data_IF_914245390337
#
_entry.id   IF_914245390337
#
_cell.length_a   1.000
_cell.length_b   1.000
_cell.length_c   1.000
_cell.angle_alpha   90.00
_cell.angle_beta   90.00
_cell.angle_gamma   90.00
#
_symmetry.space_group_name_H-M   'P 1'
#
loop_
_entity.id
_entity.type
_entity.pdbx_description
1 polymer ?
#
# COMPACT_ATOMS: atom_id res chain seq x y z
N UNK A 1 0.38 -14.03 -0.71
CA UNK A 1 1.69 -13.82 -1.22
C UNK A 1 2.62 -14.74 -0.14
N UNK A 2 3.71 -15.08 -0.90
CA UNK A 2 4.53 -15.96 0.26
C UNK A 2 5.61 -15.10 1.11
N UNK A 3 6.31 -15.99 2.56
CA UNK A 3 7.29 -15.19 3.10
C UNK A 3 8.30 -14.79 2.17
N UNK A 4 9.14 -14.89 0.91
CA UNK A 4 10.17 -14.36 0.48
C UNK A 4 9.89 -12.76 -0.33
N UNK A 5 8.86 -12.40 -0.44
CA UNK A 5 8.05 -11.77 -1.39
C UNK A 5 7.79 -10.68 -0.37
N UNK A 6 8.30 -9.57 -0.06
CA UNK A 6 7.65 -8.55 0.86
C UNK A 6 7.44 -6.86 -0.35
N UNK A 7 6.67 -6.03 0.64
CA UNK A 7 6.21 -4.57 0.30
C UNK A 7 6.48 -3.89 1.06
N UNK A 8 7.15 -2.41 1.57
CA UNK A 8 7.45 -1.52 2.13
C UNK A 8 6.93 -0.29 1.38
N UNK A 9 5.99 0.53 2.20
CA UNK A 9 5.58 1.91 1.63
C UNK A 9 6.08 2.87 2.99
N UNK A 10 5.95 3.85 2.35
CA UNK A 10 6.45 5.07 2.94
C UNK A 10 6.32 6.53 2.36
N UNK A 11 7.34 7.04 2.84
CA UNK A 11 7.96 8.88 1.86
C UNK A 11 8.08 10.25 3.23
N UNK A 12 8.07 10.68 2.77
CA UNK A 12 8.08 11.98 3.81
C UNK A 12 6.46 12.63 3.75
N UNK A 13 6.38 12.14 5.71
CA UNK A 13 4.76 12.54 5.78
C UNK A 13 4.45 14.01 6.38
N UNK A 14 5.22 15.00 5.90
CA UNK A 14 5.13 16.34 5.79
C UNK A 14 3.92 16.58 4.97
N UNK A 15 3.03 17.14 4.98
CA UNK A 15 1.76 17.58 3.86
C UNK A 15 2.47 18.34 2.90
N UNK A 16 2.14 17.97 1.59
CA UNK A 16 2.21 18.80 0.32
C UNK A 16 4.09 18.35 -0.14
N UNK A 17 4.88 17.51 0.79
CA UNK A 17 6.01 16.47 -0.14
C UNK A 17 5.76 15.75 -0.82
N UNK A 18 6.80 15.66 -2.07
CA UNK A 18 7.22 14.89 -2.69
C UNK A 18 7.40 13.53 -2.37
N UNK A 19 6.94 12.19 -2.03
CA UNK A 19 7.56 11.19 -1.65
C UNK A 19 7.97 10.04 -3.36
N UNK A 20 9.58 10.65 -3.79
CA UNK A 20 9.97 9.86 -5.30
C UNK A 20 10.33 8.72 -5.29
N UNK A 21 10.14 8.34 -3.59
CA UNK A 21 10.62 6.74 -3.65
C UNK A 21 9.84 5.95 -2.03
N UNK A 22 8.53 6.39 -2.43
CA UNK A 22 7.53 5.91 -1.60
C UNK A 22 7.57 4.27 -1.25
N UNK A 23 7.42 3.68 -2.06
CA UNK A 23 7.39 2.43 -2.54
C UNK A 23 8.86 1.21 -2.68
N UNK A 24 8.96 0.00 -2.05
CA UNK A 24 9.99 -0.84 -2.64
C UNK A 24 9.40 -2.29 -2.28
N UNK A 25 9.78 -3.09 -3.11
CA UNK A 25 9.80 -4.45 -3.12
C UNK A 25 10.96 -5.76 -2.92
N UNK A 26 10.38 -6.17 -2.28
CA UNK A 26 11.63 -7.49 -2.26
C UNK A 26 10.76 -8.73 -2.60
N UNK A 27 12.08 -9.61 -3.16
CA UNK A 27 11.87 -11.19 -3.23
C UNK A 27 12.35 -12.44 -2.65
N UNK A 28 13.18 -11.85 -1.68
CA UNK A 28 14.59 -12.20 -1.01
C UNK A 28 14.32 -12.46 0.15
N UNK A 29 13.15 -12.39 0.83
CA UNK A 29 12.59 -12.31 2.20
C UNK A 29 13.71 -10.84 2.83
N UNK A 30 13.30 -9.72 2.23
CA UNK A 30 13.68 -8.97 2.84
C UNK A 30 15.45 -8.24 2.53
N UNK A 31 16.47 -9.16 1.97
CA UNK A 31 17.33 -9.30 2.28
C UNK A 31 17.90 -8.75 1.33
N UNK A 32 17.47 -7.82 0.32
CA UNK A 32 17.02 -6.84 -1.35
C UNK A 32 16.32 -6.41 -1.00
N UNK A 33 16.27 -5.12 -1.29
CA UNK A 33 14.90 -4.14 -1.66
C UNK A 33 15.00 -3.62 -3.25
N UNK A 34 14.04 -3.38 -3.97
CA UNK A 34 14.13 -2.73 -5.21
C UNK A 34 13.24 -1.83 -5.01
N UNK A 35 13.27 -0.35 -5.01
CA UNK A 35 12.26 0.77 -5.66
C UNK A 35 11.29 0.44 -6.48
N UNK A 36 9.95 0.78 -6.33
CA UNK A 36 8.83 0.53 -7.20
C UNK A 36 9.38 1.35 -8.28
N UNK A 37 9.27 1.19 -9.40
CA UNK A 37 9.16 1.85 -10.68
C UNK A 37 7.98 3.16 -10.94
N UNK A 38 7.26 2.90 -10.25
CA UNK A 38 6.26 3.86 -10.20
C UNK A 38 5.86 4.31 -9.10
N UNK A 39 6.18 4.54 -8.18
CA UNK A 39 5.61 4.76 -6.97
C UNK A 39 4.45 5.43 -6.46
N UNK A 40 3.81 5.17 -5.34
CA UNK A 40 2.85 6.29 -4.70
C UNK A 40 3.40 7.71 -4.70
N UNK A 41 2.22 8.56 -5.19
CA UNK A 41 2.69 9.73 -5.25
C UNK A 41 3.62 10.82 -3.92
N UNK A 42 2.47 10.15 -3.29
CA UNK A 42 2.91 10.60 -1.96
C UNK A 42 2.95 9.94 -0.45
N UNK A 43 3.21 9.90 0.98
CA UNK A 43 3.69 9.08 1.48
C UNK A 43 2.48 8.10 2.24
N UNK A 44 2.59 6.97 2.33
CA UNK A 44 1.69 5.77 2.79
C UNK A 44 2.35 5.53 4.05
N UNK A 45 1.40 4.95 4.74
CA UNK A 45 1.30 4.46 6.20
C UNK A 45 1.46 2.94 6.56
N UNK A 46 0.41 2.51 5.46
CA UNK A 46 -0.03 0.82 5.99
C UNK A 46 0.31 0.54 4.31
N UNK A 47 0.61 -0.87 4.32
CA UNK A 47 0.34 -1.44 2.78
C UNK A 47 -0.29 -3.22 3.18
N UNK A 48 -1.03 -3.48 2.68
CA UNK A 48 -1.68 -5.17 2.42
C UNK A 48 -1.48 -5.30 1.64
N UNK A 49 -1.21 -7.20 1.22
CA UNK A 49 -1.91 -7.70 -0.15
C UNK A 49 -3.68 -8.08 0.27
N UNK A 50 -4.20 -7.54 -1.30
CA UNK A 50 -5.37 -8.43 -1.49
C UNK A 50 -5.12 -10.16 -1.50
N UNK A 51 -6.18 -10.69 -0.74
CA UNK A 51 -6.34 -12.02 -0.33
C UNK A 51 -6.79 -12.53 -2.23
N UNK A 52 -6.39 -13.57 -2.14
CA UNK A 52 -6.00 -14.54 -3.32
C UNK A 52 -5.46 -14.03 -4.32
N UNK A 53 -4.94 -12.79 -4.26
CA UNK A 53 -3.75 -12.43 -5.13
C UNK A 53 -2.57 -12.80 -4.83
N UNK A 54 -1.28 -12.89 -5.78
CA UNK A 54 -0.04 -12.78 -5.29
C UNK A 54 0.71 -11.59 -5.66
N UNK A 55 -0.36 -10.78 -6.48
CA UNK A 55 0.41 -9.30 -7.45
C UNK A 55 -0.53 -8.04 -6.44
N UNK A 56 -1.21 -8.17 -6.24
CA UNK A 56 -2.18 -6.89 -6.05
C UNK A 56 -2.29 -6.76 -4.62
N UNK A 57 -1.94 -5.36 -4.48
CA UNK A 57 -1.85 -4.59 -3.13
C UNK A 57 -2.41 -3.50 -2.39
N UNK A 58 -3.06 -3.24 -1.67
CA UNK A 58 -3.30 -1.42 -1.31
C UNK A 58 -2.51 -0.74 -0.66
N UNK A 59 -2.12 0.29 -0.98
CA UNK A 59 -1.51 1.28 0.16
C UNK A 59 -2.26 2.49 0.70
N UNK A 60 -2.28 2.63 1.55
CA UNK A 60 -2.91 4.09 2.17
C UNK A 60 -1.98 5.14 2.55
N UNK A 61 -2.57 6.27 2.82
CA UNK A 61 -2.00 7.24 3.89
C UNK A 61 -2.72 8.62 3.91
N UNK A 62 -2.54 9.21 4.51
CA UNK A 62 -3.35 10.79 4.42
C UNK A 62 -3.94 10.91 3.78
N UNK A 63 -3.38 11.19 2.51
CA UNK A 63 -3.87 11.55 1.34
C UNK A 63 -4.19 10.61 0.23
N UNK A 64 -4.51 9.60 0.10
CA UNK A 64 -5.13 8.42 -0.51
C UNK A 64 -4.89 7.08 -0.55
N UNK A 65 -5.53 6.12 -1.32
CA UNK A 65 -5.06 4.97 -0.71
C UNK A 65 -4.46 4.58 -2.61
N UNK A 66 -3.91 3.35 -2.94
CA UNK A 66 -3.02 3.16 -3.84
C UNK A 66 -3.02 2.14 -4.06
N UNK A 67 -3.74 1.47 -5.15
CA UNK A 67 -3.50 0.24 -5.74
C UNK A 67 -2.51 -0.45 -6.21
N UNK A 68 -1.31 -1.70 -6.31
CA UNK A 68 -1.06 -1.87 -7.27
C UNK A 68 -1.39 -3.77 -7.79
N UNK A 69 -1.06 -4.15 -8.99
CA UNK A 69 -1.64 -5.06 -9.67
C UNK A 69 -0.25 -6.06 -10.44
N UNK A 70 0.85 -5.60 -9.78
CA UNK A 70 2.02 -6.12 -10.63
C UNK A 70 3.34 -6.49 -9.55
N UNK A 71 2.80 -6.43 -8.56
CA UNK A 71 3.82 -6.82 -7.36
C UNK A 71 4.30 -5.93 -6.53
N UNK A 72 3.42 -4.61 -6.50
CA UNK A 72 5.08 -2.97 -6.33
C UNK A 72 5.37 -2.86 -7.18
N UNK A 73 5.48 -3.19 -8.49
CA UNK A 73 6.63 -2.12 -9.59
C UNK A 73 5.81 -0.71 -9.60
N UNK A 74 4.37 -0.98 -10.11
CA UNK A 74 3.58 0.15 -10.45
C UNK A 74 2.51 0.27 -9.56
N UNK A 75 1.97 1.43 -8.78
CA UNK A 75 0.87 1.76 -7.78
C UNK A 75 0.33 3.06 -8.41
N UNK A 76 -0.64 2.93 -8.57
CA UNK A 76 -2.36 3.68 -8.96
C UNK A 76 -3.17 3.90 -8.29
N UNK A 77 -3.46 5.76 -7.73
CA UNK A 77 -4.47 6.10 -7.01
C UNK A 77 -5.81 5.60 -7.49
N UNK A 78 -6.50 5.11 -6.36
CA UNK A 78 -7.63 4.69 -6.41
C UNK A 78 -8.64 5.19 -5.70
N UNK A 79 -8.16 5.84 -4.95
CA UNK A 79 -9.10 6.81 -3.69
C UNK A 79 -8.18 7.57 -3.06
N UNK A 80 -8.94 9.00 -2.98
CA UNK A 80 -8.01 10.25 -2.13
C UNK A 80 -8.36 10.37 -0.35
N UNK A 81 -9.38 9.41 -0.20
CA UNK A 81 -9.46 9.58 1.43
C UNK A 81 -8.43 9.45 2.37
N UNK A 82 -8.43 9.55 3.09
CA UNK A 82 -7.05 9.66 4.53
C UNK A 82 -7.56 8.32 5.29
N UNK A 83 -6.56 7.38 5.60
CA UNK A 83 -6.60 6.13 6.65
C UNK A 83 -5.01 6.19 6.90
N UNK A 84 -5.38 5.46 8.00
CA UNK A 84 -3.86 6.10 8.60
C UNK A 84 -3.52 4.22 8.46
N UNK A 85 -4.39 3.44 8.44
CA UNK A 85 -4.08 1.46 8.25
C UNK A 85 -4.75 0.96 7.39
N UNK A 86 -4.41 -0.40 6.93
CA UNK A 86 -5.17 -0.95 6.14
C UNK A 86 -4.46 -2.74 6.49
N UNK A 87 -5.41 -3.61 6.68
CA UNK A 87 -5.38 -4.76 6.65
C UNK A 87 -6.45 -5.72 5.84
N UNK A 88 -5.85 -6.91 5.39
CA UNK A 88 -6.60 -7.74 4.56
C UNK A 88 -6.37 -9.14 5.30
N UNK A 89 -7.58 -9.90 5.48
CA UNK A 89 -7.92 -11.10 6.27
C UNK A 89 -7.81 -12.02 5.04
N UNK A 90 -7.69 -13.65 5.26
CA UNK A 90 -8.06 -14.53 4.30
C UNK A 90 -9.40 -14.86 3.72
N UNK A 91 -10.35 -14.69 4.51
CA UNK A 91 -11.64 -14.41 4.36
C UNK A 91 -12.58 -13.23 3.13
N UNK A 92 -11.27 -12.64 2.72
CA UNK A 92 -11.71 -11.53 1.56
C UNK A 92 -11.65 -9.83 2.18
N UNK A 93 -12.24 -10.07 3.89
CA UNK A 93 -12.51 -8.66 4.00
C UNK A 93 -11.10 -7.97 4.25
N UNK A 94 -10.89 -6.75 3.57
CA UNK A 94 -10.07 -5.87 3.34
C UNK A 94 -10.51 -4.53 4.50
N UNK A 95 -10.03 -3.64 5.00
CA UNK A 95 -10.36 -3.15 5.67
C UNK A 95 -9.39 -1.82 6.03
N UNK A 96 -9.83 -0.13 6.07
CA UNK A 96 -9.21 0.37 6.67
C UNK A 96 -9.37 1.17 7.40
N UNK A 97 -8.94 1.95 8.68
CA UNK A 97 -9.14 2.98 9.59
C UNK A 97 -8.17 3.92 9.27
N UNK A 98 -9.44 5.45 9.47
CA UNK A 98 -8.47 6.35 9.22
C UNK A 98 -8.57 7.58 10.12
N UNK A 99 -8.53 9.10 10.05
CA UNK A 99 -8.89 10.10 10.98
C UNK A 99 -10.68 10.19 11.56
N UNK A 100 -10.58 10.83 12.70
CA UNK A 100 -11.90 11.11 13.05
C UNK A 100 -13.20 9.75 13.27
N UNK A 101 -12.24 8.28 13.24
CA UNK A 101 -13.11 7.15 13.50
C UNK A 101 -13.28 6.59 12.18
N UNK A 102 -13.22 7.09 11.25
CA UNK A 102 -13.23 6.59 9.94
C UNK A 102 -13.28 5.01 9.88
N UNK A 103 -13.94 4.43 9.03
CA UNK A 103 -13.84 3.36 8.63
C UNK A 103 -14.41 2.53 7.18
N UNK A 104 -13.86 1.61 6.46
CA UNK A 104 -13.91 1.53 5.27
C UNK A 104 -13.49 -0.13 4.78
N UNK A 105 -14.45 -0.84 4.09
CA UNK A 105 -14.09 -1.69 3.56
C UNK A 105 -14.15 -1.75 2.26
N UNK A 106 -13.14 -2.64 1.76
CA UNK A 106 -13.10 -2.69 0.56
C UNK A 106 -14.39 -3.55 -0.38
N UNK A 107 -15.49 -3.05 -1.18
CA UNK A 107 -16.35 -3.49 -2.24
C UNK A 107 -15.65 -3.93 -3.54
N UNK A 108 -16.57 -4.60 -4.08
CA UNK A 108 -16.46 -5.45 -5.76
C UNK A 108 -16.65 -4.40 -6.46
#
# INVERSE_FOLDING_TARGET
RDRAHGLAVGGDYRPGQASPRAAARTSDAGRGWRPADRPPAAYRSGVAWLPHSRTAALAVGPTGTDLTTDGGHTWRTVDTGSYDTVDCTPDLGCWAAGEQGRVARLER
#
